data_IF_747904856510
#
_entry.id   IF_747904856510
#
_cell.length_a   1.000
_cell.length_b   1.000
_cell.length_c   1.000
_cell.angle_alpha   90.00
_cell.angle_beta   90.00
_cell.angle_gamma   90.00
#
_symmetry.space_group_name_H-M   'P 1'
#
loop_
_entity.id
_entity.type
_entity.pdbx_description
1 polymer ?
#
# COMPACT_ATOMS: atom_id res chain seq x y z
N UNK A 1 -33.18 9.23 -10.35
CA UNK A 1 -32.03 9.05 -10.30
C UNK A 1 -31.13 7.81 -9.61
N UNK A 2 -30.68 6.58 -9.65
CA UNK A 2 -30.25 5.74 -9.26
C UNK A 2 -29.31 5.75 -7.93
N UNK A 3 -30.16 5.37 -7.01
CA UNK A 3 -29.36 5.60 -5.53
C UNK A 3 -28.17 4.62 -5.83
N UNK A 4 -26.92 4.78 -4.94
CA UNK A 4 -26.15 3.79 -5.33
C UNK A 4 -26.96 2.52 -4.25
N UNK A 5 -26.95 1.03 -4.55
CA UNK A 5 -27.77 0.43 -2.89
C UNK A 5 -27.13 0.43 -1.67
N UNK A 6 -27.69 0.16 -0.85
CA UNK A 6 -27.15 -0.26 0.45
C UNK A 6 -26.21 -1.90 0.48
N UNK A 7 -24.49 -1.56 1.24
CA UNK A 7 -23.68 -2.61 0.85
C UNK A 7 -24.18 -3.37 2.52
N UNK A 8 -24.17 -4.51 2.80
CA UNK A 8 -23.91 -5.57 3.66
C UNK A 8 -22.07 -5.24 4.14
N UNK A 9 -22.93 -5.23 5.43
CA UNK A 9 -21.05 -5.01 6.66
C UNK A 9 -19.98 -5.58 6.11
N UNK A 10 -20.14 -6.88 5.83
CA UNK A 10 -19.36 -7.83 4.93
C UNK A 10 -18.85 -7.78 3.48
N UNK A 11 -19.51 -6.86 2.47
CA UNK A 11 -19.25 -6.38 1.47
C UNK A 11 -18.19 -4.95 1.87
N UNK A 12 -18.38 -4.03 2.52
CA UNK A 12 -17.76 -3.18 3.08
C UNK A 12 -16.71 -3.67 3.95
N UNK A 13 -16.27 -4.65 4.49
CA UNK A 13 -15.30 -5.36 4.87
C UNK A 13 -14.13 -5.95 3.96
N UNK A 14 -14.52 -6.47 3.02
CA UNK A 14 -14.26 -6.96 1.77
C UNK A 14 -13.96 -6.03 0.70
N UNK A 15 -14.38 -4.59 0.85
CA UNK A 15 -13.82 -3.49 -0.31
C UNK A 15 -12.54 -3.12 0.60
N UNK A 16 -12.29 -3.30 1.93
CA UNK A 16 -11.21 -2.79 2.36
C UNK A 16 -10.25 -3.55 3.03
N UNK A 17 -10.18 -4.67 2.95
CA UNK A 17 -9.28 -6.05 3.55
C UNK A 17 -8.21 -5.79 3.22
N UNK A 18 -7.83 -5.84 1.90
CA UNK A 18 -6.48 -5.46 1.05
C UNK A 18 -6.11 -4.31 1.12
N UNK A 19 -6.65 -3.15 1.85
CA UNK A 19 -6.00 -2.12 2.71
C UNK A 19 -5.53 -2.33 3.69
N UNK A 20 -5.55 -3.41 4.62
CA UNK A 20 -4.68 -4.15 5.71
C UNK A 20 -3.32 -4.92 5.05
N UNK A 21 -2.82 -5.64 4.02
CA UNK A 21 -1.83 -5.82 3.61
C UNK A 21 -0.88 -4.57 3.44
N UNK A 22 -1.41 -3.72 2.12
CA UNK A 22 -0.80 -2.77 2.21
C UNK A 22 -0.09 -2.01 2.60
N UNK A 23 -0.83 -1.68 4.22
CA UNK A 23 -0.44 -1.23 5.34
C UNK A 23 0.58 -2.05 5.71
N UNK A 24 0.77 -3.52 5.86
CA UNK A 24 1.85 -3.92 6.59
C UNK A 24 2.90 -3.76 5.89
N UNK A 25 2.99 -3.69 4.49
CA UNK A 25 3.85 -3.38 3.27
C UNK A 25 4.95 -2.05 3.34
N UNK A 26 3.96 -0.81 3.75
CA UNK A 26 4.13 0.71 4.22
C UNK A 26 4.67 0.58 5.88
N UNK A 27 4.43 -0.31 6.93
CA UNK A 27 4.62 0.08 8.13
C UNK A 27 5.92 -1.11 8.19
N UNK A 28 6.53 -2.41 7.33
CA UNK A 28 8.12 -2.79 7.28
C UNK A 28 8.65 -1.85 6.95
N UNK A 29 8.42 -1.29 5.54
CA UNK A 29 9.60 -0.58 4.94
C UNK A 29 9.68 0.78 6.29
N UNK A 30 8.48 1.38 6.75
CA UNK A 30 8.71 2.64 7.46
C UNK A 30 9.82 2.33 8.94
N UNK A 31 9.34 1.45 9.26
CA UNK A 31 10.19 0.38 11.02
C UNK A 31 11.65 0.15 10.38
N UNK A 32 11.58 -0.46 9.24
CA UNK A 32 13.51 -1.04 8.62
C UNK A 32 13.61 -0.33 7.84
N UNK A 33 13.71 0.80 7.23
CA UNK A 33 14.00 1.60 6.30
C UNK A 33 15.91 1.99 6.72
N UNK A 34 15.86 2.27 8.28
CA UNK A 34 17.34 3.34 8.67
C UNK A 34 17.79 2.04 9.01
N UNK A 35 17.64 0.56 9.27
CA UNK A 35 18.08 -0.15 9.69
C UNK A 35 18.77 -0.99 8.25
N UNK A 36 17.98 -1.06 7.27
CA UNK A 36 18.63 -1.98 6.38
C UNK A 36 19.94 -0.67 6.07
N UNK A 37 20.00 0.31 5.39
CA UNK A 37 20.61 1.56 5.11
C UNK A 37 22.33 1.84 5.60
N UNK A 38 22.13 1.50 7.57
CA UNK A 38 22.36 1.29 8.14
C UNK A 38 23.66 0.19 8.33
N UNK A 39 22.67 -1.19 7.74
CA UNK A 39 23.43 -2.10 7.47
C UNK A 39 24.43 -2.43 6.37
N UNK A 40 23.83 -1.47 5.68
CA UNK A 40 24.93 -1.19 4.07
C UNK A 40 26.11 -0.29 4.26
N UNK A 41 25.66 0.45 5.43
CA UNK A 41 27.59 1.31 5.79
C UNK A 41 26.93 2.99 5.24
N UNK A 42 25.03 3.24 5.39
CA UNK A 42 25.10 4.31 5.48
C UNK A 42 25.38 5.03 6.33
N UNK A 43 26.52 6.48 6.28
CA UNK A 43 26.46 7.60 7.88
C UNK A 43 25.12 7.89 7.99
N UNK A 44 24.79 7.59 9.37
CA UNK A 44 23.60 8.41 10.57
C UNK A 44 23.29 9.82 9.87
N UNK A 45 24.02 10.60 9.31
CA UNK A 45 23.88 11.78 9.20
C UNK A 45 23.04 11.62 7.68
N UNK A 46 23.23 11.17 6.55
CA UNK A 46 22.69 10.93 5.36
C UNK A 46 21.62 9.98 5.11
N UNK A 47 21.34 9.25 6.81
CA UNK A 47 20.04 8.11 6.82
C UNK A 47 18.79 9.61 6.69
N UNK A 48 18.97 10.91 7.07
CA UNK A 48 18.01 11.78 7.32
C UNK A 48 17.54 12.26 5.87
N UNK A 49 18.05 11.77 5.05
CA UNK A 49 17.37 12.14 3.29
C UNK A 49 16.63 10.89 3.04
N UNK A 50 16.60 9.51 2.90
CA UNK A 50 15.92 8.87 2.76
C UNK A 50 14.52 8.65 3.47
N UNK A 51 14.40 9.24 4.32
CA UNK A 51 12.86 9.31 5.22
C UNK A 51 12.42 10.72 4.10
N UNK A 52 13.17 11.44 3.36
CA UNK A 52 12.28 12.70 2.91
C UNK A 52 11.21 12.17 1.23
N UNK A 53 12.20 10.60 1.03
CA UNK A 53 11.44 10.16 -0.54
C UNK A 53 10.07 9.55 -0.15
N UNK A 54 10.10 8.60 0.57
CA UNK A 54 8.52 8.22 1.17
C UNK A 54 7.66 9.20 0.74
N UNK A 55 7.19 10.64 1.65
CA UNK A 55 6.39 11.68 1.17
C UNK A 55 6.41 12.06 -0.05
N UNK A 56 7.72 12.37 -0.73
CA UNK A 56 7.75 13.08 -2.11
C UNK A 56 7.01 11.77 -2.97
N UNK A 57 7.72 10.71 -2.75
CA UNK A 57 6.93 9.24 -4.04
C UNK A 57 5.32 9.86 -2.94
N UNK A 58 4.67 9.83 -2.43
CA UNK A 58 3.30 10.05 -2.33
C UNK A 58 2.88 10.98 -2.63
N UNK A 59 3.18 12.38 -2.64
CA UNK A 59 2.84 13.66 -3.61
C UNK A 59 3.18 13.45 -5.08
N UNK A 60 3.92 12.82 -5.80
CA UNK A 60 4.03 12.93 -6.96
C UNK A 60 3.18 11.45 -7.40
N UNK A 61 3.28 10.38 -7.01
CA UNK A 61 2.61 9.08 -7.56
C UNK A 61 0.96 9.09 -7.29
N UNK A 62 0.14 9.60 -6.49
CA UNK A 62 -0.88 9.21 -5.81
C UNK A 62 -1.68 10.23 -7.23
N UNK A 63 -1.50 11.47 -7.20
CA UNK A 63 -2.09 12.24 -7.93
C UNK A 63 -2.37 11.86 -9.51
N UNK A 64 -1.22 10.83 -9.60
CA UNK A 64 -0.56 10.45 -11.48
C UNK A 64 -1.60 9.22 -11.53
N UNK A 65 -1.46 8.68 -10.45
CA UNK A 65 -2.31 6.72 -10.74
C UNK A 65 -4.14 7.49 -10.06
N UNK A 66 -4.39 8.50 -9.47
CA UNK A 66 -5.67 9.01 -9.32
C UNK A 66 -6.13 8.77 -10.20
N UNK A 67 -5.27 10.42 -11.19
CA UNK A 67 -5.66 11.01 -12.74
C UNK A 67 -5.81 9.26 -13.62
N UNK A 68 -5.68 8.72 -13.65
CA UNK A 68 -4.57 7.53 -14.66
C UNK A 68 -5.69 6.41 -14.57
N UNK A 69 -6.17 6.25 -13.28
CA UNK A 69 -7.43 5.54 -12.82
C UNK A 69 -8.62 5.79 -13.81
N UNK A 70 -8.54 7.28 -12.85
CA UNK A 70 -10.00 7.70 -13.58
C UNK A 70 -10.24 7.30 -15.25
N UNK A 71 -9.55 7.41 -15.83
CA UNK A 71 -9.49 7.56 -17.21
C UNK A 71 -9.64 6.05 -17.69
N UNK A 72 -8.93 5.03 -17.11
CA UNK A 72 -8.54 4.10 -17.47
C UNK A 72 -10.07 3.15 -17.15
N UNK A 73 -10.71 2.28 -18.15
CA UNK A 73 -11.89 1.23 -17.93
C UNK A 73 -11.23 -0.35 -18.55
N UNK A 74 -11.41 -1.37 -17.74
CA UNK A 74 -11.16 -2.26 -18.33
C UNK A 74 -12.51 -3.27 -17.71
N UNK A 75 -11.94 -4.24 -18.07
CA UNK A 75 -13.43 -5.72 -17.83
C UNK A 75 -13.38 -5.88 -16.60
N UNK A 76 -12.22 -5.32 -15.83
CA UNK A 76 -11.99 -5.80 -14.28
C UNK A 76 -12.97 -4.32 -13.24
N UNK A 77 -12.35 -3.69 -14.31
CA UNK A 77 -12.88 -1.87 -13.22
C UNK A 77 -11.97 -0.93 -13.90
N UNK A 78 -11.83 -0.21 -12.99
CA UNK A 78 -11.12 1.19 -13.59
C UNK A 78 -10.01 1.42 -12.19
N UNK A 79 -10.26 0.86 -11.27
CA UNK A 79 -9.41 1.16 -9.67
C UNK A 79 -8.29 -0.57 -9.92
N UNK A 80 -9.45 -1.19 -9.73
CA UNK A 80 -8.72 -2.51 -9.29
C UNK A 80 -7.42 -3.10 -10.77
N UNK A 81 -7.05 -2.64 -11.75
CA UNK A 81 -6.17 -2.90 -12.40
C UNK A 81 -4.81 -2.44 -11.88
N UNK A 82 -5.07 -0.90 -11.26
CA UNK A 82 -3.55 -0.38 -10.65
C UNK A 82 -3.38 -0.71 -9.24
N UNK A 83 -4.53 -1.01 -8.63
CA UNK A 83 -4.35 -1.65 -7.47
C UNK A 83 -3.21 -3.19 -7.12
N UNK A 84 -3.96 -3.89 -8.13
CA UNK A 84 -3.27 -4.92 -8.24
C UNK A 84 -1.77 -5.06 -8.86
N UNK A 85 -1.34 -4.08 -10.29
CA UNK A 85 -0.69 -3.96 -10.22
C UNK A 85 0.73 -3.06 -9.27
N UNK A 86 0.77 -2.48 -8.82
CA UNK A 86 1.00 -1.68 -7.65
C UNK A 86 1.48 -2.80 -6.68
N UNK A 87 0.73 -3.61 -6.13
CA UNK A 87 0.34 -4.51 -4.92
C UNK A 87 1.59 -5.53 -5.80
N UNK A 88 1.31 -6.08 -7.04
CA UNK A 88 2.37 -7.02 -7.74
C UNK A 88 3.59 -6.55 -7.76
N UNK A 89 4.09 -5.24 -7.81
CA UNK A 89 5.63 -5.21 -8.16
C UNK A 89 5.76 -4.51 -6.86
N UNK A 90 5.31 -4.21 -5.36
CA UNK A 90 5.20 -4.39 -4.43
C UNK A 90 6.15 -5.51 -3.71
N UNK A 91 5.59 -6.67 -4.12
CA UNK A 91 5.61 -7.34 -3.53
C UNK A 91 7.47 -8.40 -3.89
N UNK A 92 7.68 -7.69 -5.62
CA UNK A 92 8.71 -8.29 -5.58
C UNK A 92 9.76 -7.32 -5.41
N UNK A 93 9.04 -6.49 -5.25
CA UNK A 93 10.45 -5.32 -4.37
C UNK A 93 10.80 -5.29 -2.69
N UNK A 94 9.74 -5.94 -1.97
CA UNK A 94 9.97 -6.13 -1.28
C UNK A 94 10.73 -7.31 -0.78
N UNK A 95 10.97 -8.44 -1.93
CA UNK A 95 11.87 -9.16 -1.65
C UNK A 95 13.24 -9.27 -1.87
N UNK A 96 13.64 -7.87 -2.89
CA UNK A 96 14.46 -7.37 -3.35
C UNK A 96 15.38 -6.21 -2.35
N UNK A 97 15.01 -5.71 -1.53
CA UNK A 97 15.10 -4.56 -0.73
C UNK A 97 16.06 -4.98 0.42
N UNK A 98 15.59 -6.40 1.24
CA UNK A 98 16.76 -6.41 2.07
C UNK A 98 17.45 -7.14 2.00
N UNK A 99 17.44 -7.79 0.68
CA UNK A 99 18.44 -8.53 -0.03
C UNK A 99 19.73 -7.61 -0.44
N UNK A 100 19.76 -6.46 -0.48
CA UNK A 100 20.29 -5.49 -1.14
C UNK A 100 21.65 -5.76 -0.43
N UNK A 101 22.47 -6.14 0.55
CA UNK A 101 23.63 -6.72 0.83
C UNK A 101 24.26 -7.59 0.29
N UNK A 102 23.37 -9.05 0.11
CA UNK A 102 23.82 -10.19 -0.19
C UNK A 102 24.22 -10.27 -1.19
N UNK A 103 24.08 -9.33 -2.41
CA UNK A 103 24.54 -9.34 -3.76
C UNK A 103 25.84 -9.31 -4.05
N UNK A 104 26.55 -9.35 -2.75
CA UNK A 104 28.35 -9.05 -3.06
C UNK A 104 28.49 -7.88 -3.60
N UNK A 105 28.01 -7.23 -3.86
CA UNK A 105 28.01 -5.84 -4.30
C UNK A 105 28.92 -4.53 -3.45
N UNK A 106 30.04 -3.83 -4.15
CA UNK A 106 30.41 -2.68 -3.11
C UNK A 106 29.53 -1.87 -2.17
N UNK A 107 30.09 -1.24 -1.24
CA UNK A 107 28.67 -0.93 -0.52
C UNK A 107 28.42 0.29 -1.02
N UNK A 108 29.16 1.24 -2.07
CA UNK A 108 28.54 2.30 -3.03
C UNK A 108 27.45 1.85 -4.12
N UNK A 109 27.76 0.94 -4.16
CA UNK A 109 26.34 0.18 -5.60
C UNK A 109 25.65 -0.34 -5.06
N UNK A 110 25.49 -1.23 -3.49
CA UNK A 110 24.69 -1.56 -2.90
C UNK A 110 23.57 -0.66 -2.02
N UNK A 111 24.18 0.67 -1.94
CA UNK A 111 23.55 1.74 -1.51
C UNK A 111 22.59 2.42 -2.34
N UNK A 112 23.31 2.41 -3.61
CA UNK A 112 22.12 3.23 -4.61
C UNK A 112 21.16 2.13 -5.14
N UNK A 113 21.45 0.60 -5.40
CA UNK A 113 20.51 0.08 -5.57
C UNK A 113 19.39 -0.34 -4.52
N UNK A 114 19.93 -0.23 -3.25
CA UNK A 114 19.23 -0.22 -2.10
C UNK A 114 18.19 1.38 -1.96
N UNK A 115 18.62 2.62 -2.69
CA UNK A 115 17.67 3.34 -2.90
C UNK A 115 16.54 3.63 -3.96
N UNK A 116 17.76 3.17 -5.26
CA UNK A 116 16.32 3.10 -6.31
C UNK A 116 15.61 2.01 -5.73
N UNK A 117 15.77 0.54 -5.31
CA UNK A 117 14.75 -0.22 -4.64
C UNK A 117 13.51 0.58 -4.04
N UNK A 118 14.05 0.93 -2.89
CA UNK A 118 13.44 2.07 -2.24
C UNK A 118 12.14 2.68 -2.46
N UNK A 119 12.73 3.69 -4.05
CA UNK A 119 11.86 4.41 -4.61
C UNK A 119 10.89 3.42 -4.77
N UNK A 120 11.12 2.58 -5.86
CA UNK A 120 10.05 1.72 -6.61
C UNK A 120 9.38 1.27 -5.51
N UNK A 121 9.55 0.37 -4.44
CA UNK A 121 8.56 0.23 -3.32
C UNK A 121 7.67 1.13 -2.67
N UNK A 122 7.82 2.78 -2.64
CA UNK A 122 7.13 3.72 -2.21
C UNK A 122 5.98 3.98 -3.73
N UNK A 123 6.74 3.75 -4.50
CA UNK A 123 6.07 4.28 -6.17
C UNK A 123 4.75 3.16 -5.77
N UNK A 124 5.51 1.95 -6.05
CA UNK A 124 4.52 0.85 -5.94
C UNK A 124 3.32 0.55 -4.73
N UNK A 125 3.69 0.80 -3.78
CA UNK A 125 2.80 0.79 -2.47
C UNK A 125 1.89 2.17 -2.60
N UNK A 126 2.23 3.30 -3.18
CA UNK A 126 1.44 4.55 -3.64
C UNK A 126 0.97 4.31 -4.68
N UNK A 127 1.17 3.45 -5.18
CA UNK A 127 0.38 3.25 -6.66
C UNK A 127 -1.34 1.95 -6.61
N UNK A 128 -0.97 1.28 -5.30
CA UNK A 128 -1.61 0.55 -4.56
C UNK A 128 -2.80 1.02 -3.68
N UNK A 129 -1.99 1.75 -2.92
CA UNK A 129 -3.10 2.84 -1.88
C UNK A 129 -3.85 3.91 -2.40
N UNK A 130 -3.66 4.67 -3.32
CA UNK A 130 -4.58 5.10 -4.10
C UNK A 130 -6.07 4.47 -4.87
N UNK A 131 -5.99 3.75 -5.62
CA UNK A 131 -7.20 3.17 -6.12
C UNK A 131 -7.73 2.40 -4.67
N UNK A 132 -7.11 1.86 -3.84
CA UNK A 132 -8.37 1.31 -2.24
C UNK A 132 -8.82 2.93 -1.44
N UNK A 133 -8.17 3.83 -1.43
CA UNK A 133 -8.44 4.81 -0.80
C UNK A 133 -9.88 5.20 -1.38
N UNK A 134 -9.87 5.64 -3.10
CA UNK A 134 -10.94 5.84 -3.94
C UNK A 134 -12.08 5.10 -4.20
N UNK A 135 -11.69 3.65 -4.19
CA UNK A 135 -12.37 2.83 -4.39
C UNK A 135 -13.50 2.68 -3.10
N UNK A 136 -13.38 3.05 -2.12
CA UNK A 136 -14.26 3.05 -0.88
C UNK A 136 -15.26 4.40 -1.34
N UNK A 137 -14.98 5.23 -1.54
CA UNK A 137 -15.44 6.91 -2.24
C UNK A 137 -16.74 6.52 -3.36
N UNK A 138 -15.91 5.81 -4.29
CA UNK A 138 -16.84 5.13 -5.43
C UNK A 138 -17.71 3.97 -5.08
N UNK A 139 -17.85 2.92 -3.89
CA UNK A 139 -19.19 1.63 -4.36
C UNK A 139 -19.41 2.26 -3.30
N UNK A 140 -19.49 3.42 -2.28
CA UNK A 140 -20.29 3.25 -1.14
C UNK A 140 -21.24 4.48 -1.11
N UNK A 141 -22.74 4.42 -0.77
CA UNK A 141 -23.25 5.38 -0.54
C UNK A 141 -23.75 6.43 0.35
N UNK A 142 -23.90 7.59 0.26
CA UNK A 142 -23.22 8.48 1.53
C UNK A 142 -23.82 8.62 3.18
N UNK A 143 -24.59 7.22 3.05
CA UNK A 143 -25.42 6.76 4.26
C UNK A 143 -24.20 6.03 4.93
N UNK A 144 -24.06 4.98 4.13
CA UNK A 144 -22.50 4.36 5.12
C UNK A 144 -21.18 4.70 4.94
N UNK A 145 -21.29 6.04 4.31
CA UNK A 145 -19.47 6.20 3.81
C UNK A 145 -18.90 6.61 5.17
N UNK A 146 -19.20 6.83 5.97
CA UNK A 146 -18.82 6.86 7.58
C UNK A 146 -18.24 5.94 8.64
N UNK A 147 -19.13 4.35 7.81
CA UNK A 147 -18.66 3.40 8.44
C UNK A 147 -17.66 2.74 7.64
N UNK A 148 -18.02 2.72 6.09
CA UNK A 148 -17.21 2.45 5.12
C UNK A 148 -14.88 2.79 5.82
N UNK A 149 -15.29 4.02 5.83
CA UNK A 149 -13.95 4.52 6.19
C UNK A 149 -13.55 4.20 7.29
N UNK A 150 -14.96 3.84 8.69
CA UNK A 150 -14.02 3.45 9.96
C UNK A 150 -13.62 2.11 9.75
N UNK A 151 -13.86 1.50 8.86
CA UNK A 151 -13.53 0.35 9.08
C UNK A 151 -12.24 0.14 7.71
N UNK A 152 -12.14 1.01 7.04
CA UNK A 152 -10.88 0.96 6.26
C UNK A 152 -10.03 1.65 7.00
N UNK A 153 -10.27 2.61 8.21
CA UNK A 153 -8.71 3.08 8.89
C UNK A 153 -8.47 2.07 10.27
N UNK A 154 -9.49 1.18 10.73
CA UNK A 154 -9.41 0.58 11.63
C UNK A 154 -7.98 -1.41 11.29
N UNK A 155 -8.65 -1.37 9.52
CA UNK A 155 -7.87 -2.24 8.72
C UNK A 155 -6.62 -1.66 8.40
N UNK A 156 -6.29 -0.48 8.22
CA UNK A 156 -4.82 0.25 8.37
C UNK A 156 -3.94 0.39 9.21
N UNK A 157 -4.94 0.52 10.67
CA UNK A 157 -4.28 0.42 11.84
C UNK A 157 -3.23 -0.77 12.43
N UNK A 158 -4.55 -1.64 11.86
CA UNK A 158 -4.21 -3.51 12.00
C UNK A 158 -3.20 -3.59 11.37
N UNK A 159 -3.08 -3.48 10.48
CA UNK A 159 -1.89 -3.73 9.32
C UNK A 159 -0.50 -3.16 9.91
N UNK A 160 -0.65 -2.20 10.11
CA UNK A 160 0.21 -1.12 10.78
C UNK A 160 1.29 -1.50 12.37
N UNK A 161 0.10 -2.09 13.12
CA UNK A 161 0.47 -2.54 14.03
C UNK A 161 1.02 -3.88 13.38
N UNK A 162 0.31 -4.96 13.03
CA UNK A 162 1.11 -6.01 12.57
C UNK A 162 2.88 -5.85 11.56
N UNK A 163 2.75 -4.98 10.74
CA UNK A 163 3.93 -4.60 10.25
C UNK A 163 5.29 -4.22 11.10
N UNK A 164 4.48 -3.35 12.21
CA UNK A 164 6.08 -3.03 12.91
C UNK A 164 5.76 -4.05 14.37
N UNK A 165 5.04 -4.88 14.44
CA UNK A 165 5.40 -5.71 15.38
C UNK A 165 6.43 -7.03 15.19
N UNK A 166 6.28 -7.15 13.23
CA UNK A 166 6.74 -8.52 12.50
C UNK A 166 7.98 -8.72 13.04
N UNK A 167 9.07 -7.76 12.84
CA UNK A 167 10.22 -8.11 13.45
C UNK A 167 10.56 -8.84 15.22
N UNK A 168 10.28 -8.14 15.73
CA UNK A 168 10.42 -8.74 17.22
C UNK A 168 9.30 -9.88 17.38
N UNK A 169 7.81 -10.39 16.57
CA UNK A 169 7.69 -11.91 16.62
C UNK A 169 8.59 -12.79 16.00
N UNK A 170 9.32 -12.32 14.91
CA UNK A 170 10.61 -13.46 14.35
C UNK A 170 11.53 -13.68 15.49
N UNK A 171 11.75 -12.15 16.16
CA UNK A 171 12.76 -12.66 17.13
C UNK A 171 12.39 -13.24 18.54
N UNK A 172 11.10 -13.41 18.86
CA UNK A 172 10.45 -14.17 19.27
C UNK A 172 10.56 -15.85 19.28
N UNK A 173 10.44 -16.22 17.82
CA UNK A 173 10.36 -17.37 17.45
C UNK A 173 12.02 -18.10 17.66
N UNK A 174 12.95 -17.18 17.58
CA UNK A 174 14.36 -17.71 18.16
C UNK A 174 14.95 -17.22 16.46
N UNK A 175 14.43 -16.58 15.55
CA UNK A 175 14.79 -16.27 14.46
C UNK A 175 16.40 -14.85 14.78
N UNK A 176 17.38 -14.96 14.15
CA UNK A 176 18.79 -13.99 14.56
C UNK A 176 18.12 -12.37 13.88
N UNK A 177 18.40 -11.74 15.33
CA UNK A 177 18.15 -10.02 14.94
C UNK A 177 19.32 -9.28 14.65
N UNK A 178 20.16 -9.94 14.85
CA UNK A 178 21.59 -9.37 14.76
C UNK A 178 22.34 -10.12 13.63
N UNK A 179 23.01 -9.32 12.96
CA UNK A 179 23.79 -9.84 11.47
C UNK A 179 25.18 -9.18 11.37
N UNK A 180 26.11 -10.05 10.71
CA UNK A 180 27.60 -9.36 10.67
C UNK A 180 27.03 -7.68 9.89
N UNK A 181 28.40 -7.11 9.88
CA UNK A 181 28.28 -6.26 9.02
C UNK A 181 27.93 -6.20 7.33
N UNK A 182 27.29 -5.48 6.58
CA UNK A 182 26.76 -5.90 5.36
C UNK A 182 25.84 -6.67 4.97
N UNK A 183 24.85 -7.07 6.32
CA UNK A 183 24.25 -8.07 5.92
C UNK A 183 22.99 -7.78 6.40
N UNK A 184 21.54 -7.85 6.76
CA UNK A 184 20.45 -7.44 7.15
C UNK A 184 19.82 -8.44 7.90
N UNK A 185 19.86 -8.34 9.02
CA UNK A 185 19.16 -9.73 9.75
C UNK A 185 18.14 -10.28 9.17
N UNK A 186 18.26 -12.00 9.77
CA UNK A 186 16.71 -12.47 9.12
C UNK A 186 15.38 -12.16 10.06
N UNK A 187 15.39 -11.93 10.77
CA UNK A 187 13.85 -11.65 11.06
C UNK A 187 13.50 -10.08 10.69
N UNK A 188 14.18 -9.07 9.78
CA UNK A 188 13.95 -8.15 9.05
C UNK A 188 13.55 -8.98 7.27
N UNK A 189 14.16 -9.70 7.09
CA UNK A 189 14.02 -10.33 5.80
C UNK A 189 13.00 -11.44 5.90
N UNK A 190 12.90 -11.92 6.40
CA UNK A 190 11.51 -12.74 6.73
C UNK A 190 10.40 -12.25 6.82
N UNK A 191 10.12 -10.56 8.09
CA UNK A 191 9.29 -9.82 7.93
C UNK A 191 8.73 -9.71 6.79
N UNK A 192 9.91 -9.21 5.88
CA UNK A 192 9.31 -8.68 4.66
C UNK A 192 8.85 -9.76 3.18
N UNK A 193 9.13 -11.10 3.13
CA UNK A 193 8.65 -12.01 3.13
C UNK A 193 7.31 -12.49 2.88
N UNK A 194 6.92 -12.66 4.47
CA UNK A 194 5.67 -13.03 5.06
C UNK A 194 5.03 -11.24 4.91
N UNK A 195 5.43 -10.41 4.88
CA UNK A 195 4.51 -9.41 5.06
C UNK A 195 4.23 -8.86 3.49
N UNK A 196 5.21 -9.29 2.48
CA UNK A 196 4.66 -9.48 0.92
C UNK A 196 3.79 -10.45 0.69
N UNK A 197 3.78 -11.53 1.28
CA UNK A 197 2.98 -12.78 1.00
C UNK A 197 1.50 -12.31 1.52
N UNK A 198 1.66 -11.48 2.71
CA UNK A 198 -0.24 -11.29 3.05
C UNK A 198 -0.22 -10.19 2.18
N UNK A 199 0.55 -9.24 1.58
CA UNK A 199 -0.28 -8.11 0.59
C UNK A 199 -0.50 -8.56 -0.31
N UNK A 200 0.20 -9.94 -1.16
CA UNK A 200 -0.67 -10.23 -2.33
C UNK A 200 -1.60 -11.24 -2.12
N UNK A 201 -2.03 -12.07 -0.90
CA UNK A 201 -2.78 -12.32 -0.50
C UNK A 201 -4.11 -11.93 -0.03
N UNK A 202 -4.01 -10.39 0.44
CA UNK A 202 -5.15 -9.55 1.06
C UNK A 202 -6.04 -8.90 -0.55
N UNK A 203 -4.82 -8.19 -1.09
CA UNK A 203 -4.96 -7.96 -2.77
C UNK A 203 -6.00 -8.92 -3.25
N UNK A 204 -5.40 -10.01 -3.95
CA UNK A 204 -6.07 -11.14 -4.19
C UNK A 204 -7.32 -11.29 -3.77
N UNK A 205 -7.56 -11.71 -2.50
CA UNK A 205 -9.00 -11.54 -1.56
C UNK A 205 -10.07 -10.44 -2.30
N UNK A 206 -9.52 -9.11 -2.08
CA UNK A 206 -10.71 -7.71 -2.26
C UNK A 206 -10.61 -7.98 -3.53
N UNK A 207 -9.60 -7.71 -4.81
CA UNK A 207 -10.07 -8.07 -5.93
C UNK A 207 -10.59 -9.28 -6.60
N UNK A 208 -11.10 -10.43 -6.18
CA UNK A 208 -11.67 -11.56 -6.47
C UNK A 208 -13.13 -11.69 -5.84
N UNK A 209 -13.01 -10.75 -4.33
CA UNK A 209 -14.49 -10.47 -4.02
C UNK A 209 -15.07 -9.13 -4.12
N UNK A 210 -14.79 -7.84 -5.08
CA UNK A 210 -15.14 -6.69 -4.94
C UNK A 210 -15.39 -6.35 -6.77
N UNK A 211 -16.64 -6.21 -7.22
CA UNK A 211 -16.83 -5.80 -8.37
C UNK A 211 -17.25 -4.68 -8.49
N UNK A 212 -16.60 -4.03 -9.48
CA UNK A 212 -16.83 -2.09 -9.32
C UNK A 212 -18.14 -2.05 -9.75
N UNK A 213 -18.79 -0.86 -9.96
CA UNK A 213 -19.90 -0.18 -10.33
C UNK A 213 -19.93 -0.49 -11.68
N UNK A 214 -20.91 -0.27 -13.09
CA UNK A 214 -20.81 -0.21 -13.90
C UNK A 214 -20.51 1.40 -14.39
N UNK A 215 -20.20 2.31 -14.99
CA UNK A 215 -20.31 3.31 -15.53
C UNK A 215 -21.42 4.72 -15.05
N UNK A 216 -22.55 3.68 -16.18
CA UNK A 216 -23.56 3.98 -15.45
C UNK A 216 -24.28 4.66 -14.11
N UNK A 217 -23.76 3.72 -13.29
CA UNK A 217 -23.76 4.09 -11.85
C UNK A 217 -22.94 5.00 -10.92
N UNK A 218 -21.70 4.82 -11.78
CA UNK A 218 -20.74 5.79 -10.79
C UNK A 218 -21.34 6.83 -11.18
N UNK A 219 -21.61 7.81 -12.88
CA UNK A 219 -21.79 9.13 -13.22
C UNK A 219 -23.33 9.50 -12.87
N UNK A 220 -24.46 8.45 -12.11
CA UNK A 220 -25.55 8.91 -12.15
C UNK A 220 -25.58 9.83 -10.53
N UNK A 221 -24.57 9.84 -9.29
CA UNK A 221 -24.85 10.04 -8.55
C UNK A 221 -24.92 11.70 -8.53
N UNK A 222 -25.66 12.42 -8.04
CA UNK A 222 -25.59 14.20 -8.41
C UNK A 222 -24.27 14.38 -8.60
N UNK A 223 -23.32 15.33 -8.93
CA UNK A 223 -22.27 16.29 -8.87
C UNK A 223 -22.86 17.19 -7.19
N UNK A 224 -21.67 17.36 -7.20
CA UNK A 224 -21.94 18.44 -5.92
C UNK A 224 -22.45 20.21 -6.58
N UNK A 225 -22.40 20.37 -8.05
CA UNK A 225 -22.60 20.98 -8.98
C UNK A 225 -24.46 21.12 -8.99
N UNK A 226 -24.65 19.71 -9.31
CA UNK A 226 -26.34 19.56 -9.44
C UNK A 226 -27.36 19.70 -8.10
N UNK A 227 -26.31 19.66 -6.95
CA UNK A 227 -26.44 19.72 -5.56
C UNK A 227 -27.23 21.40 -5.51
N UNK A 228 -25.81 22.42 -5.74
CA UNK A 228 -25.57 23.73 -5.86
C UNK A 228 -27.48 24.17 -6.69
N UNK A 229 -27.10 23.90 -7.84
CA UNK A 229 -28.76 24.13 -8.66
C UNK A 229 -29.95 23.71 -7.78
N UNK A 230 -30.46 22.66 -7.49
CA UNK A 230 -31.26 21.98 -6.55
C UNK A 230 -31.99 23.04 -5.40
N UNK A 231 -31.11 23.39 -5.22
CA UNK A 231 -31.76 24.62 -3.81
C UNK A 231 -31.81 26.00 -4.50
N UNK A 232 -31.27 26.33 -5.37
CA UNK A 232 -31.88 27.44 -5.84
C UNK A 232 -33.21 27.78 -6.35
N UNK A 233 -33.85 28.66 -5.70
CA UNK A 233 -35.29 28.87 -5.36
C UNK A 233 -35.61 29.56 -6.85
#
# INVERSE_FOLDING_TARGET
MKQKPDLSFRKLWDLSFGFFGVQIAYALQSANIARIFATLGADPHSLSYFWILPPLMGILVQPIVGSCSDRTWTRFGRRIPYLFVGAAVAVLVMCLLPNAGSFGMAVSAAMVFGLVTLMFLDTSINMAMQPFKMLVGDMVNEKQKALAYSIQSFLCNAGSLVGYVFPFFFTALGIANTAPSGVVPDSVIWSFYIGAAILILCVIYTTARVKEWTPCLLYTSPSPRDKRQSRMP
#
